data_IF_789097719728
#
_entry.id   IF_789097719728
#
_cell.length_a   1.000
_cell.length_b   1.000
_cell.length_c   1.000
_cell.angle_alpha   90.00
_cell.angle_beta   90.00
_cell.angle_gamma   90.00
#
_symmetry.space_group_name_H-M   'P 1'
#
loop_
_entity.id
_entity.type
_entity.pdbx_description
1 polymer ?
#
# COMPACT_ATOMS: atom_id res chain seq x y z
N UNK A 1 17.08 72.14 -0.27
CA UNK A 1 16.50 71.10 -0.74
C UNK A 1 16.96 69.98 -0.74
N UNK A 2 17.31 68.91 -0.16
CA UNK A 2 17.81 67.30 -0.54
C UNK A 2 16.92 66.40 -1.14
N UNK A 3 16.68 66.12 -2.20
CA UNK A 3 15.14 65.53 -2.85
C UNK A 3 16.22 63.76 -2.00
N UNK A 4 14.99 62.88 -1.32
CA UNK A 4 15.12 61.63 -1.08
C UNK A 4 14.28 60.92 -1.73
N UNK A 5 14.99 60.50 -2.95
CA UNK A 5 14.77 59.29 -3.64
C UNK A 5 14.87 57.55 -2.76
N UNK A 6 12.91 57.34 -2.64
CA UNK A 6 13.04 56.03 -2.45
C UNK A 6 13.04 55.27 -3.79
N UNK A 7 13.74 54.04 -3.57
CA UNK A 7 14.00 52.70 -4.33
C UNK A 7 13.06 51.95 -3.65
N UNK A 8 11.82 52.00 -4.18
CA UNK A 8 11.08 50.58 -3.75
C UNK A 8 11.50 49.21 -5.20
N UNK A 9 11.90 48.72 -4.44
CA UNK A 9 12.77 46.97 -4.89
C UNK A 9 11.35 46.31 -4.81
N UNK A 10 11.03 46.27 -6.03
CA UNK A 10 9.56 44.91 -5.71
C UNK A 10 10.42 43.73 -5.82
N UNK A 11 10.51 43.01 -5.11
CA UNK A 11 10.52 41.28 -5.06
C UNK A 11 9.57 40.86 -6.09
N UNK A 12 10.08 40.01 -7.13
CA UNK A 12 9.12 38.86 -7.45
C UNK A 12 9.32 37.82 -7.16
N UNK A 13 8.33 37.31 -6.36
CA UNK A 13 8.40 35.72 -5.45
C UNK A 13 7.62 35.14 -6.68
N UNK A 14 8.78 34.30 -7.92
CA UNK A 14 8.34 33.49 -8.29
C UNK A 14 8.17 31.85 -7.69
N UNK A 15 6.93 31.80 -7.52
CA UNK A 15 6.20 30.63 -6.71
C UNK A 15 5.95 29.81 -7.61
N UNK A 16 7.48 28.83 -7.40
CA UNK A 16 7.67 27.61 -8.58
C UNK A 16 6.24 26.49 -8.30
N UNK A 17 5.43 25.97 -8.93
CA UNK A 17 4.59 24.97 -8.55
C UNK A 17 5.51 24.09 -9.22
N UNK A 18 5.60 23.56 -8.15
CA UNK A 18 5.74 22.01 -8.28
C UNK A 18 4.56 21.44 -8.57
N UNK A 19 4.47 20.72 -9.42
CA UNK A 19 3.30 20.08 -10.28
C UNK A 19 3.75 18.68 -9.78
N UNK A 20 3.46 18.44 -8.76
CA UNK A 20 3.55 16.56 -7.75
C UNK A 20 2.62 15.92 -8.62
N UNK A 21 3.55 15.06 -9.09
CA UNK A 21 3.06 13.37 -10.32
C UNK A 21 2.15 13.00 -8.83
N UNK A 22 0.95 13.03 -9.17
CA UNK A 22 0.00 12.33 -8.07
C UNK A 22 0.11 10.57 -7.98
N UNK A 23 0.92 9.96 -9.63
CA UNK A 23 1.36 8.99 -9.39
C UNK A 23 2.59 8.55 -8.47
N UNK A 24 3.46 9.67 -7.76
CA UNK A 24 4.71 9.03 -6.91
C UNK A 24 4.27 9.30 -5.61
N UNK A 25 3.17 9.42 -5.00
CA UNK A 25 2.55 9.94 -3.60
C UNK A 25 2.08 8.33 -3.26
N UNK A 26 1.95 7.12 -3.79
CA UNK A 26 1.64 5.62 -3.08
C UNK A 26 2.78 4.98 -2.83
N UNK A 27 4.23 5.12 -3.11
CA UNK A 27 5.15 4.86 -2.31
C UNK A 27 5.56 5.70 -1.46
N UNK A 28 6.08 5.34 -0.18
CA UNK A 28 6.33 5.88 0.75
C UNK A 28 7.68 6.58 0.51
N UNK A 29 8.65 7.72 0.41
CA UNK A 29 10.17 8.20 0.30
C UNK A 29 10.51 7.55 1.39
N UNK A 30 12.04 6.63 1.13
CA UNK A 30 12.94 6.16 2.29
C UNK A 30 13.05 4.25 1.90
N UNK A 31 13.45 4.35 2.91
CA UNK A 31 13.65 2.79 2.85
C UNK A 31 13.33 1.61 1.65
N UNK A 32 12.14 1.94 1.39
CA UNK A 32 11.91 1.32 0.55
C UNK A 32 11.81 0.99 -0.89
N UNK A 33 13.00 1.03 -1.13
CA UNK A 33 13.73 0.90 -2.83
C UNK A 33 13.85 -0.58 -2.90
N UNK A 34 13.62 -1.32 -2.54
CA UNK A 34 12.84 -2.91 -2.68
C UNK A 34 12.02 -3.38 -2.85
N UNK A 35 10.37 -2.19 -2.92
CA UNK A 35 9.17 -2.57 -2.81
C UNK A 35 8.48 -2.29 -3.95
N UNK A 36 8.42 -3.80 -4.60
CA UNK A 36 7.55 -3.66 -5.97
C UNK A 36 6.11 -3.08 -6.16
N UNK A 37 5.65 -1.97 -6.74
CA UNK A 37 4.29 -1.65 -6.68
C UNK A 37 3.89 -1.65 -8.49
N UNK A 38 2.67 -2.28 -8.04
CA UNK A 38 1.98 -3.00 -9.32
C UNK A 38 0.22 -2.54 -9.45
N UNK A 39 0.23 -1.63 -10.63
CA UNK A 39 -1.52 -1.62 -10.63
C UNK A 39 -1.91 -2.88 -11.08
N UNK A 40 -3.32 -3.17 -10.27
CA UNK A 40 -4.26 -4.38 -10.20
C UNK A 40 -5.42 -3.77 -10.51
N UNK A 41 -6.59 -4.03 -11.26
CA UNK A 41 -7.33 -4.09 -11.77
C UNK A 41 -8.22 -5.45 -10.88
N UNK A 42 -9.46 -5.53 -10.49
CA UNK A 42 -10.05 -6.53 -10.22
C UNK A 42 -11.26 -6.69 -11.75
N UNK A 43 -11.05 -7.83 -11.57
CA UNK A 43 -12.31 -8.51 -12.87
C UNK A 43 -13.84 -8.71 -11.95
N UNK A 44 -13.46 -9.22 -10.30
CA UNK A 44 -14.67 -9.56 -9.90
C UNK A 44 -15.44 -8.23 -9.35
N UNK A 45 -15.12 -6.87 -8.87
CA UNK A 45 -15.32 -5.71 -8.33
C UNK A 45 -15.28 -4.56 -9.20
N UNK A 46 -14.39 -4.71 -10.40
CA UNK A 46 -14.19 -3.30 -11.29
C UNK A 46 -13.49 -2.74 -10.96
N UNK A 47 -12.61 -2.67 -9.81
CA UNK A 47 -11.89 -1.54 -9.21
C UNK A 47 -10.41 -2.09 -8.52
N UNK A 48 -9.90 -0.74 -8.97
CA UNK A 48 -8.65 -0.25 -8.75
C UNK A 48 -7.44 -0.40 -7.49
N UNK A 49 -6.66 -0.72 -7.83
CA UNK A 49 -5.76 -1.32 -6.64
C UNK A 49 -4.05 -0.74 -6.44
N UNK A 50 -3.73 -1.06 -6.12
CA UNK A 50 -1.86 -0.69 -6.21
C UNK A 50 -1.56 -2.10 -4.69
N UNK A 51 -1.11 -3.30 -5.69
CA UNK A 51 -0.16 -4.03 -4.63
C UNK A 51 1.32 -3.74 -4.70
N UNK A 52 1.94 -3.66 -3.45
CA UNK A 52 3.15 -3.46 -2.77
C UNK A 52 3.40 -4.49 -2.80
N UNK A 53 4.78 -4.97 -2.82
CA UNK A 53 5.45 -6.36 -2.95
C UNK A 53 6.65 -6.33 -2.66
N UNK A 54 6.96 -6.67 -1.27
CA UNK A 54 8.29 -6.59 -0.73
C UNK A 54 8.90 -8.10 -0.41
N UNK A 55 10.16 -8.44 -0.94
CA UNK A 55 10.47 -9.60 -1.01
C UNK A 55 11.55 -9.88 0.06
N UNK A 56 11.56 -11.16 0.71
CA UNK A 56 12.86 -11.26 1.91
C UNK A 56 14.10 -11.22 1.77
N UNK A 57 14.87 -10.87 2.44
CA UNK A 57 16.44 -10.65 1.89
C UNK A 57 16.98 -11.42 1.48
N UNK A 58 17.22 -12.94 1.64
CA UNK A 58 17.40 -13.95 1.19
C UNK A 58 16.44 -14.43 0.06
N UNK A 59 15.52 -13.83 -0.41
CA UNK A 59 15.00 -14.35 -1.89
C UNK A 59 15.46 -14.61 -3.02
N UNK A 60 17.05 -14.35 -3.40
CA UNK A 60 17.63 -14.06 -4.00
C UNK A 60 18.89 -15.27 -3.90
N UNK A 61 18.63 -15.83 -2.72
CA UNK A 61 20.58 -16.27 -2.54
C UNK A 61 19.92 -17.98 -2.78
N UNK A 62 18.70 -18.77 -2.98
CA UNK A 62 18.21 -19.74 -3.16
C UNK A 62 17.02 -19.93 -4.00
N UNK A 63 16.98 -20.54 -4.86
CA UNK A 63 15.89 -21.11 -5.65
C UNK A 63 14.86 -21.60 -4.71
N UNK A 64 15.11 -22.53 -4.19
CA UNK A 64 14.50 -24.17 -3.63
C UNK A 64 13.37 -23.59 -2.05
N UNK A 65 14.11 -22.28 -1.47
CA UNK A 65 12.91 -21.47 -0.53
C UNK A 65 11.48 -21.20 -0.81
N UNK A 66 10.82 -21.69 -0.41
CA UNK A 66 9.39 -21.05 -0.59
C UNK A 66 9.04 -20.40 0.82
N UNK A 67 7.84 -19.18 0.91
CA UNK A 67 8.30 -18.29 1.79
C UNK A 67 6.15 -17.92 2.11
N UNK A 68 6.23 -17.81 3.63
CA UNK A 68 4.81 -17.50 4.14
C UNK A 68 4.43 -15.61 3.04
N UNK A 69 3.44 -15.96 3.19
CA UNK A 69 2.72 -14.58 2.50
C UNK A 69 2.16 -13.92 3.28
N UNK A 70 2.55 -12.14 3.44
CA UNK A 70 1.73 -11.52 4.73
C UNK A 70 1.21 -10.24 4.08
N UNK A 71 -0.37 -10.61 3.45
CA UNK A 71 -1.21 -9.67 3.01
C UNK A 71 -1.81 -8.56 3.72
N UNK A 72 -1.32 -7.29 3.71
CA UNK A 72 -1.51 -6.11 4.24
C UNK A 72 -2.50 -5.18 3.97
N UNK A 73 -3.88 -5.07 4.42
CA UNK A 73 -4.63 -3.58 4.39
C UNK A 73 -4.62 -2.25 4.30
N UNK A 74 -5.30 -1.37 3.69
CA UNK A 74 -4.36 -0.10 4.11
C UNK A 74 -2.68 0.43 3.88
N UNK A 75 -2.16 -0.37 2.74
CA UNK A 75 -1.20 -0.25 2.46
C UNK A 75 -0.36 0.99 2.22
N UNK A 76 -0.92 1.71 1.76
CA UNK A 76 -0.64 3.57 1.18
C UNK A 76 0.06 3.90 2.87
N UNK A 77 -0.59 3.67 3.71
CA UNK A 77 -0.04 3.66 5.28
C UNK A 77 0.58 2.92 5.78
N UNK A 78 -0.18 1.81 6.23
CA UNK A 78 0.35 0.48 6.96
C UNK A 78 2.04 0.14 6.30
N UNK A 79 2.04 -0.04 5.05
CA UNK A 79 2.86 -1.09 4.47
C UNK A 79 4.50 -0.75 5.36
N UNK A 80 5.26 1.00 5.36
CA UNK A 80 6.15 1.32 6.06
C UNK A 80 6.75 0.71 7.19
N UNK A 81 5.51 1.06 8.38
CA UNK A 81 5.72 0.44 9.83
C UNK A 81 5.24 -0.88 9.76
N UNK A 82 4.65 -1.74 8.86
CA UNK A 82 5.03 -2.74 9.07
C UNK A 82 6.33 -3.61 8.48
N UNK A 83 7.06 -2.81 7.29
CA UNK A 83 8.01 -2.93 7.45
C UNK A 83 9.37 -2.80 8.05
N UNK A 84 9.24 -1.99 8.99
CA UNK A 84 10.00 -1.32 10.04
C UNK A 84 9.99 -1.97 11.04
N UNK A 85 8.99 -2.54 11.65
CA UNK A 85 8.70 -3.50 12.88
C UNK A 85 9.10 -5.22 12.15
N UNK A 86 8.48 -5.54 11.07
CA UNK A 86 9.56 -6.94 10.49
C UNK A 86 10.67 -6.86 11.02
N UNK A 87 11.18 -5.82 10.52
CA UNK A 87 13.03 -5.37 10.13
C UNK A 87 13.46 -5.95 11.68
N UNK A 88 13.04 -5.31 12.69
CA UNK A 88 13.37 -5.38 14.10
C UNK A 88 12.90 -6.65 14.64
N UNK A 89 11.74 -7.74 14.16
CA UNK A 89 11.70 -9.13 14.96
C UNK A 89 12.48 -9.82 13.89
N UNK A 90 12.71 -9.37 12.48
CA UNK A 90 13.86 -10.46 12.04
C UNK A 90 14.97 -10.49 13.08
N UNK A 91 15.33 -9.36 13.05
CA UNK A 91 16.72 -8.90 13.79
C UNK A 91 17.03 -9.51 15.17
N UNK A 92 15.82 -9.72 16.04
CA UNK A 92 15.53 -10.62 17.05
C UNK A 92 14.98 -12.18 16.63
N UNK A 93 15.16 -12.74 15.58
CA UNK A 93 14.58 -13.85 15.30
C UNK A 93 13.42 -14.57 15.99
N UNK A 94 12.91 -13.41 16.08
CA UNK A 94 10.81 -13.34 16.76
C UNK A 94 10.17 -14.19 15.63
N UNK A 95 10.13 -13.65 13.92
CA UNK A 95 9.67 -14.06 13.28
C UNK A 95 10.50 -14.64 11.76
N UNK A 96 10.01 -15.39 11.16
CA UNK A 96 10.81 -15.68 9.68
C UNK A 96 10.38 -15.15 8.68
N UNK A 97 11.38 -14.84 7.47
CA UNK A 97 11.24 -14.06 6.82
C UNK A 97 9.96 -14.64 5.69
N UNK A 98 9.28 -13.56 5.21
CA UNK A 98 8.12 -13.68 4.45
C UNK A 98 7.84 -13.08 3.54
N UNK A 99 7.18 -13.11 2.49
CA UNK A 99 7.01 -11.85 1.12
C UNK A 99 5.96 -11.24 1.92
N UNK A 100 5.61 -9.92 1.68
CA UNK A 100 4.76 -9.09 2.15
C UNK A 100 3.66 -8.39 0.73
N UNK A 101 2.56 -8.64 0.48
CA UNK A 101 2.04 -8.03 -0.46
C UNK A 101 0.60 -6.67 0.22
N UNK A 102 1.24 -5.78 -0.07
CA UNK A 102 0.43 -4.77 0.50
C UNK A 102 -0.88 -4.22 -0.40
N UNK A 103 -1.90 -4.15 0.13
CA UNK A 103 -3.25 -3.74 -0.65
C UNK A 103 -3.21 -2.41 -0.60
N UNK A 104 -3.34 -1.55 -1.35
CA UNK A 104 -3.63 -0.47 -1.33
C UNK A 104 -4.48 0.04 -2.58
N UNK A 105 -5.02 1.59 -1.96
CA UNK A 105 -6.27 2.57 -2.63
C UNK A 105 -5.63 3.35 -3.70
N UNK A 106 -5.73 3.56 -5.11
CA UNK A 106 -4.67 4.80 -5.56
C UNK A 106 -5.23 5.82 -5.10
N UNK A 107 -6.50 6.45 -4.95
CA UNK A 107 -7.22 7.50 -5.10
C UNK A 107 -8.16 7.43 -4.14
N UNK A 108 -8.29 8.71 -3.52
CA UNK A 108 -9.74 8.57 -2.56
C UNK A 108 -10.16 7.51 -1.28
N UNK A 109 -8.64 6.94 -0.74
CA UNK A 109 -8.65 6.47 -0.02
C UNK A 109 -9.64 5.95 1.09
N UNK A 110 -10.16 6.69 1.51
CA UNK A 110 -10.85 6.49 2.74
C UNK A 110 -12.55 6.14 2.41
N UNK A 111 -13.42 6.58 0.99
CA UNK A 111 -14.06 6.28 0.80
C UNK A 111 -14.08 4.80 -0.20
N UNK A 112 -12.64 4.40 -0.62
CA UNK A 112 -12.64 2.96 -1.08
C UNK A 112 -12.92 1.81 0.03
N UNK A 113 -11.90 2.93 1.36
CA UNK A 113 -11.62 1.26 1.93
C UNK A 113 -13.26 1.14 2.85
N UNK A 114 -14.00 1.80 3.04
CA UNK A 114 -15.40 2.14 3.61
C UNK A 114 -16.22 1.31 2.33
N UNK A 115 -16.02 1.27 1.09
CA UNK A 115 -16.95 0.32 0.65
C UNK A 115 -16.45 -1.59 0.94
N UNK A 116 -14.98 -1.33 0.59
CA UNK A 116 -14.52 -2.81 0.53
C UNK A 116 -14.13 -3.35 2.35
N UNK A 117 -14.01 -2.66 3.02
CA UNK A 117 -13.72 -3.26 4.50
C UNK A 117 -14.88 -3.43 5.06
N UNK A 118 -16.23 -2.71 4.46
CA UNK A 118 -17.14 -3.01 5.51
C UNK A 118 -18.38 -4.35 5.35
N UNK A 119 -18.74 -4.71 6.33
CA UNK A 119 -19.16 -6.41 5.46
C UNK A 119 -20.89 -6.06 5.31
N UNK A 120 -21.35 -5.25 5.90
CA UNK A 120 -22.95 -4.40 5.43
C UNK A 120 -23.12 -2.95 4.79
N UNK A 121 -24.25 -2.96 4.26
CA UNK A 121 -24.22 -1.64 3.93
C UNK A 121 -24.83 -0.37 5.21
N UNK A 122 -24.39 0.46 4.98
CA UNK A 122 -24.90 1.54 6.47
C UNK A 122 -25.54 2.91 5.33
N UNK A 123 -26.62 3.45 6.72
CA UNK A 123 -26.83 4.70 6.09
C UNK A 123 -25.60 5.79 6.05
N UNK A 124 -24.92 5.57 6.62
CA UNK A 124 -24.01 6.83 6.83
C UNK A 124 -23.10 6.54 5.18
N UNK A 125 -22.72 5.41 4.61
CA UNK A 125 -22.37 5.56 3.27
C UNK A 125 -23.10 4.19 2.57
N UNK A 126 -23.64 4.69 1.27
CA UNK A 126 -24.33 4.55 0.13
C UNK A 126 -23.12 2.98 -0.27
N UNK A 127 -22.09 3.71 -0.34
CA UNK A 127 -20.98 2.35 -1.33
C UNK A 127 -20.67 1.57 -0.24
N UNK A 128 -20.79 1.51 1.46
CA UNK A 128 -20.45 0.09 2.05
C UNK A 128 -20.95 -0.70 1.68
N UNK A 129 -20.47 -1.90 2.14
CA UNK A 129 -21.05 -3.55 2.15
C UNK A 129 -20.40 -4.34 1.31
N UNK A 130 -19.17 -3.93 1.02
CA UNK A 130 -18.49 -4.44 -0.39
C UNK A 130 -17.52 -5.47 0.39
N UNK A 131 -17.34 -5.89 1.09
CA UNK A 131 -16.50 -6.59 1.69
C UNK A 131 -16.25 -8.15 1.75
N UNK A 132 -17.88 -8.54 1.31
CA UNK A 132 -17.57 -10.12 0.43
C UNK A 132 -16.95 -10.25 -1.12
N UNK A 133 -16.87 -8.76 -1.65
CA UNK A 133 -16.64 -9.13 -3.17
C UNK A 133 -14.70 -8.66 -3.02
N UNK A 134 -14.36 -8.01 -2.37
CA UNK A 134 -13.16 -7.65 -1.99
C UNK A 134 -12.81 -8.75 -1.56
N UNK A 135 -13.50 -9.92 -0.53
CA UNK A 135 -12.63 -10.76 0.46
C UNK A 135 -12.60 -12.19 -1.14
N UNK A 136 -13.50 -12.10 -2.53
CA UNK A 136 -13.53 -12.81 -3.42
C UNK A 136 -12.54 -12.31 -3.95
N UNK A 137 -12.25 -11.10 -4.11
CA UNK A 137 -11.39 -10.97 -5.14
C UNK A 137 -9.92 -11.02 -4.40
N UNK A 138 -9.61 -10.91 -3.31
CA UNK A 138 -8.28 -11.43 -2.49
C UNK A 138 -8.25 -12.83 -3.11
N UNK A 139 -9.42 -13.57 -2.29
CA UNK A 139 -8.80 -15.00 -2.67
C UNK A 139 -9.06 -15.42 -4.33
N UNK A 140 -9.49 -15.06 -4.74
CA UNK A 140 -9.75 -15.54 -6.65
C UNK A 140 -8.76 -14.82 -7.40
N UNK A 141 -8.42 -13.83 -6.68
CA UNK A 141 -6.76 -12.88 -7.97
C UNK A 141 -6.07 -12.33 -7.03
N UNK A 142 -5.92 -11.97 -6.25
CA UNK A 142 -4.64 -11.16 -5.68
C UNK A 142 -3.85 -12.99 -5.58
N UNK A 143 -4.00 -13.74 -4.31
CA UNK A 143 -3.61 -14.92 -4.08
C UNK A 143 -3.02 -15.45 -4.96
N UNK A 144 -3.91 -15.90 -6.07
CA UNK A 144 -3.38 -16.96 -7.67
C UNK A 144 -2.54 -16.43 -8.11
N UNK A 145 -2.51 -14.71 -7.96
CA UNK A 145 -1.77 -13.83 -8.56
C UNK A 145 -0.26 -13.82 -8.56
N UNK A 146 0.02 -14.05 -7.12
CA UNK A 146 0.80 -13.57 -5.86
C UNK A 146 2.07 -14.80 -6.17
N UNK A 147 1.13 -16.27 -5.79
CA UNK A 147 1.32 -17.64 -5.79
C UNK A 147 1.82 -17.83 -6.97
N UNK A 148 1.67 -17.30 -8.38
CA UNK A 148 1.78 -17.68 -9.72
C UNK A 148 3.52 -16.84 -10.15
N UNK A 149 3.55 -15.69 -9.69
CA UNK A 149 4.63 -14.90 -9.82
C UNK A 149 5.76 -14.97 -8.77
N UNK A 150 5.69 -15.61 -7.61
CA UNK A 150 6.51 -15.67 -6.90
C UNK A 150 6.78 -17.07 -5.74
N UNK A 151 7.52 -17.32 -5.12
CA UNK A 151 8.03 -18.90 -4.30
C UNK A 151 7.01 -18.31 -3.25
N UNK A 152 5.93 -18.51 -3.30
CA UNK A 152 5.14 -18.75 -1.69
C UNK A 152 4.99 -19.86 -1.67
N UNK A 153 4.86 -20.46 -0.02
CA UNK A 153 4.49 -21.53 0.30
C UNK A 153 2.74 -20.93 1.00
N UNK A 154 2.47 -21.57 -0.09
CA UNK A 154 0.54 -21.75 -0.62
C UNK A 154 -0.39 -21.81 1.04
N UNK A 155 0.40 -22.55 1.61
CA UNK A 155 -0.28 -22.76 3.10
C UNK A 155 -0.50 -21.96 4.05
N UNK A 156 0.73 -21.24 3.99
CA UNK A 156 0.82 -20.36 5.40
C UNK A 156 0.84 -18.47 4.22
N UNK A 157 -0.50 -18.19 4.80
CA UNK A 157 -0.70 -16.75 4.36
C UNK A 157 -1.48 -16.74 5.15
N UNK A 158 -0.93 -14.79 5.61
CA UNK A 158 -1.77 -14.18 6.86
C UNK A 158 -2.51 -12.90 6.56
N UNK A 159 -2.77 -12.40 6.84
CA UNK A 159 -3.86 -11.03 6.47
C UNK A 159 -3.64 -10.40 7.63
N UNK A 160 -3.44 -8.82 7.95
CA UNK A 160 -3.42 -7.85 8.38
C UNK A 160 -4.09 -6.57 7.84
N UNK A 161 -4.94 -6.05 9.15
CA UNK A 161 -5.69 -5.39 9.20
C UNK A 161 -5.82 -4.40 10.25
N UNK A 162 -5.77 -2.85 10.50
CA UNK A 162 -6.11 -2.60 11.66
C UNK A 162 -7.72 -1.28 11.22
N UNK A 163 -8.00 -0.82 12.28
CA UNK A 163 -9.22 -0.13 12.97
C UNK A 163 -10.57 -0.77 11.61
N UNK A 164 -11.02 0.23 10.63
CA UNK A 164 -12.00 -0.89 9.22
C UNK A 164 -11.25 -2.09 9.04
N UNK A 165 -9.90 -2.08 8.24
CA UNK A 165 -9.39 -3.04 8.36
C UNK A 165 -8.94 -4.34 9.16
N UNK A 166 -9.04 -3.58 10.11
CA UNK A 166 -9.43 -5.07 10.88
C UNK A 166 -10.86 -5.68 11.38
N UNK A 167 -11.15 -4.79 11.60
CA UNK A 167 -12.93 -5.61 11.34
C UNK A 167 -13.61 -6.43 9.92
N UNK A 168 -13.06 -5.82 8.47
CA UNK A 168 -12.68 -7.01 7.83
C UNK A 168 -12.33 -8.62 7.76
#
# INVERSE_FOLDING_TARGET
MKQIYFLVITAFITAASFAQNDNDSLIPRGEMESVKAMKFTSAINHHDYVLLVKLPASYNDTIKKTYPVMYALDAQWSFPYLMEAQHSLLYDNLVQEMIYVGIAFPQNWFANRNRDFMPTHTDFDSASGGAPEFLQMIKKEIIPNIDSAYRTDKKNNGLIGGSSGGLF
#
